data_IF_073619753355
#
_entry.id   IF_073619753355
#
_cell.length_a   1.000
_cell.length_b   1.000
_cell.length_c   1.000
_cell.angle_alpha   90.00
_cell.angle_beta   90.00
_cell.angle_gamma   90.00
#
_symmetry.space_group_name_H-M   'P 1'
#
loop_
_entity.id
_entity.type
_entity.pdbx_description
1 polymer ?
#
# COMPACT_ATOMS: atom_id res chain seq x y z
N UNK A 1 28.14 -19.25 4.33
CA UNK A 1 29.13 -18.54 5.70
C UNK A 1 28.94 -19.42 6.86
N UNK A 2 30.03 -19.41 7.77
CA UNK A 2 30.17 -19.89 9.60
C UNK A 2 30.48 -18.47 10.04
N UNK A 3 29.52 -17.85 10.64
CA UNK A 3 29.94 -16.82 11.31
C UNK A 3 30.86 -17.32 12.72
N UNK A 4 31.44 -16.69 12.72
CA UNK A 4 32.39 -16.69 13.98
C UNK A 4 31.51 -15.87 15.08
N UNK A 5 32.01 -16.22 16.17
CA UNK A 5 31.64 -15.42 17.57
C UNK A 5 31.78 -13.73 17.41
N UNK A 6 33.23 -13.81 17.19
CA UNK A 6 33.84 -12.40 16.90
C UNK A 6 33.30 -11.43 15.67
N UNK A 7 32.99 -11.82 14.52
CA UNK A 7 32.64 -11.39 13.22
C UNK A 7 31.76 -9.99 13.59
N UNK A 8 31.81 -9.04 12.88
CA UNK A 8 31.34 -7.93 13.29
C UNK A 8 29.95 -7.94 12.33
N UNK A 9 28.77 -7.65 13.28
CA UNK A 9 27.52 -7.50 12.41
C UNK A 9 26.66 -5.69 12.85
N UNK A 10 26.81 -5.65 11.23
CA UNK A 10 25.89 -3.87 11.65
C UNK A 10 24.14 -4.29 12.02
N UNK A 11 23.82 -3.69 12.93
CA UNK A 11 22.25 -3.71 13.17
C UNK A 11 22.04 -1.96 13.12
N UNK A 12 20.76 -2.08 12.34
CA UNK A 12 20.15 -0.97 11.78
C UNK A 12 18.80 -0.31 13.06
N UNK A 13 18.40 0.73 13.63
CA UNK A 13 17.45 1.18 14.00
C UNK A 13 16.37 2.10 13.21
N UNK A 14 15.28 1.73 12.42
CA UNK A 14 14.68 2.40 11.22
C UNK A 14 13.79 3.22 11.95
N UNK A 15 13.25 2.93 13.32
CA UNK A 15 12.15 2.96 14.39
C UNK A 15 12.30 4.80 14.44
N UNK A 16 11.25 4.96 15.00
CA UNK A 16 11.45 6.57 15.90
C UNK A 16 11.54 6.32 17.11
N UNK A 17 11.34 5.19 17.39
CA UNK A 17 11.69 5.04 19.13
C UNK A 17 13.05 4.39 18.93
N UNK A 18 13.88 4.55 20.44
CA UNK A 18 15.05 4.13 20.66
C UNK A 18 14.99 2.58 21.30
N UNK A 19 15.84 1.80 20.71
CA UNK A 19 15.69 0.73 20.87
C UNK A 19 17.12 0.36 22.13
N UNK A 20 16.80 -0.60 23.31
CA UNK A 20 17.94 -1.07 24.04
C UNK A 20 17.93 -2.49 23.65
N UNK A 21 19.21 -3.20 23.28
CA UNK A 21 19.43 -4.27 23.06
C UNK A 21 20.28 -4.97 24.04
N UNK A 22 20.12 -5.77 24.96
CA UNK A 22 20.85 -6.18 25.95
C UNK A 22 21.55 -7.28 25.37
N UNK A 23 23.07 -7.10 25.29
CA UNK A 23 24.06 -8.33 24.52
C UNK A 23 24.49 -8.66 26.16
N UNK A 24 25.67 -9.80 26.32
CA UNK A 24 25.86 -10.68 26.84
C UNK A 24 26.40 -10.25 27.83
N UNK A 25 28.03 -9.14 27.53
CA UNK A 25 28.52 -8.39 28.57
C UNK A 25 28.21 -6.81 28.55
N UNK A 26 27.81 -6.36 27.73
CA UNK A 26 27.31 -4.93 26.92
C UNK A 26 25.72 -4.68 26.73
N UNK A 27 25.48 -3.57 26.76
CA UNK A 27 24.28 -3.20 26.10
C UNK A 27 24.34 -2.98 25.18
N UNK A 28 23.18 -2.39 24.26
CA UNK A 28 23.66 -1.93 22.82
C UNK A 28 22.43 -0.56 22.87
N UNK A 29 22.90 0.78 22.77
CA UNK A 29 21.53 1.49 22.67
C UNK A 29 21.27 2.09 20.99
N UNK A 30 20.49 1.90 20.44
CA UNK A 30 20.08 2.38 19.32
C UNK A 30 19.43 3.49 19.38
N UNK A 31 19.24 5.34 18.74
CA UNK A 31 18.23 5.80 19.26
C UNK A 31 17.78 5.83 18.14
N UNK A 32 16.65 6.49 18.12
CA UNK A 32 15.04 6.78 17.66
C UNK A 32 15.61 7.81 16.75
N UNK A 33 15.20 7.45 15.49
CA UNK A 33 15.27 8.44 14.29
C UNK A 33 14.20 8.47 13.10
N UNK A 34 13.67 9.83 12.74
CA UNK A 34 12.43 9.72 11.50
C UNK A 34 13.44 9.69 9.87
N UNK A 35 14.74 9.86 9.69
CA UNK A 35 15.49 9.72 8.42
C UNK A 35 16.67 8.58 8.24
N UNK A 36 17.63 9.20 9.30
CA UNK A 36 19.06 8.60 8.64
C UNK A 36 18.66 7.61 10.13
N UNK A 37 18.80 5.83 9.69
CA UNK A 37 18.89 4.82 10.89
C UNK A 37 19.71 5.15 11.95
N UNK A 38 19.77 4.35 13.05
CA UNK A 38 21.36 4.53 13.52
C UNK A 38 21.58 3.07 13.29
N UNK A 39 22.92 3.51 13.26
CA UNK A 39 23.45 1.88 13.36
C UNK A 39 24.61 1.64 14.13
N UNK A 40 24.62 0.75 14.98
CA UNK A 40 25.38 -0.04 15.89
C UNK A 40 26.35 -1.66 15.40
N UNK A 41 27.41 -1.68 15.73
CA UNK A 41 28.44 -2.86 15.67
C UNK A 41 28.40 -3.51 16.27
N UNK A 42 28.36 -5.08 16.43
CA UNK A 42 28.50 -5.85 17.69
C UNK A 42 28.36 -7.19 16.98
N UNK A 43 29.75 -8.28 18.26
CA UNK A 43 30.08 -9.09 17.98
C UNK A 43 28.81 -10.30 17.54
N UNK A 44 28.63 -11.30 16.21
CA UNK A 44 27.50 -12.19 16.23
C UNK A 44 27.36 -13.06 17.88
N UNK A 45 28.22 -13.24 18.32
CA UNK A 45 27.98 -14.13 19.62
C UNK A 45 26.25 -13.09 20.24
N UNK A 46 27.10 -11.17 20.30
CA UNK A 46 25.74 -10.79 20.86
C UNK A 46 24.37 -10.88 20.49
N UNK A 47 24.36 -11.00 18.50
CA UNK A 47 23.57 -11.04 18.30
C UNK A 47 22.80 -12.32 18.15
N UNK A 48 23.48 -13.73 18.50
CA UNK A 48 22.68 -14.84 18.82
C UNK A 48 22.09 -14.97 20.24
N UNK A 49 23.15 -14.10 21.22
CA UNK A 49 22.41 -14.25 22.12
C UNK A 49 21.27 -13.16 22.66
N UNK A 50 21.03 -12.03 22.00
CA UNK A 50 19.85 -11.00 21.90
C UNK A 50 18.59 -12.00 21.25
N UNK A 51 19.03 -12.51 19.69
CA UNK A 51 17.96 -13.47 19.39
C UNK A 51 17.68 -14.58 20.30
N UNK A 52 18.41 -15.13 20.95
CA UNK A 52 17.40 -16.22 22.06
C UNK A 52 16.56 -15.74 22.78
N UNK A 53 16.79 -14.35 23.46
CA UNK A 53 16.06 -13.81 24.61
C UNK A 53 14.85 -13.17 24.50
N UNK A 54 15.12 -12.18 22.45
CA UNK A 54 14.25 -11.19 22.57
C UNK A 54 13.55 -11.72 20.74
N UNK A 55 12.60 -11.41 20.48
CA UNK A 55 12.22 -11.33 18.77
C UNK A 55 12.56 -10.49 18.22
N UNK A 56 13.42 -9.43 18.31
CA UNK A 56 13.51 -7.90 17.96
C UNK A 56 14.32 -8.20 16.62
N UNK A 57 15.25 -9.27 16.06
CA UNK A 57 15.64 -9.78 14.75
C UNK A 57 14.23 -10.54 14.23
N UNK A 58 13.59 -11.44 14.83
CA UNK A 58 13.01 -12.36 13.67
C UNK A 58 10.90 -11.18 13.76
N UNK A 59 11.16 -10.26 14.54
CA UNK A 59 9.82 -9.19 14.03
C UNK A 59 10.06 -8.15 12.90
N UNK A 60 11.24 -7.61 13.07
CA UNK A 60 11.81 -7.10 12.00
C UNK A 60 11.86 -5.90 12.66
N UNK A 61 11.99 -5.54 14.07
CA UNK A 61 11.98 -4.17 14.53
C UNK A 61 13.94 -3.85 14.45
N UNK A 62 14.86 -4.09 14.07
CA UNK A 62 15.96 -4.20 14.22
C UNK A 62 16.25 -4.71 12.53
N UNK A 63 17.53 -4.49 11.68
CA UNK A 63 17.56 -4.86 10.75
C UNK A 63 19.20 -5.59 10.64
N UNK A 64 19.79 -6.04 9.78
CA UNK A 64 20.96 -6.06 9.48
C UNK A 64 21.19 -5.33 7.69
N UNK A 65 22.43 -5.18 7.44
CA UNK A 65 22.91 -4.78 6.60
C UNK A 65 22.78 -5.31 5.31
N UNK A 66 22.37 -4.19 3.99
CA UNK A 66 21.46 -5.80 3.27
C UNK A 66 22.56 -6.55 2.39
N UNK A 67 23.61 -5.87 2.28
CA UNK A 67 24.41 -7.35 1.61
C UNK A 67 25.36 -8.43 2.61
N UNK A 68 24.85 -8.27 4.11
CA UNK A 68 24.94 -9.34 4.83
C UNK A 68 23.54 -10.19 5.62
N UNK A 69 22.68 -9.36 5.25
CA UNK A 69 21.00 -9.67 5.68
C UNK A 69 21.26 -11.27 5.41
N UNK A 70 20.89 -12.09 4.23
CA UNK A 70 20.75 -13.07 3.93
C UNK A 70 21.73 -14.03 4.64
N UNK A 71 22.72 -13.88 4.79
CA UNK A 71 23.59 -14.68 5.58
C UNK A 71 23.65 -14.49 7.32
N UNK A 72 23.60 -13.39 7.55
CA UNK A 72 23.34 -13.17 9.04
C UNK A 72 22.03 -14.25 9.26
N UNK A 73 20.97 -13.80 8.80
CA UNK A 73 19.60 -14.51 8.84
C UNK A 73 20.21 -16.51 9.25
N UNK A 74 20.44 -16.62 7.80
CA UNK A 74 20.55 -18.10 7.77
C UNK A 74 21.82 -18.59 9.20
N UNK A 75 22.57 -17.51 9.56
CA UNK A 75 23.37 -17.98 10.45
C UNK A 75 22.81 -17.95 11.76
N UNK A 76 21.17 -17.39 11.85
CA UNK A 76 20.61 -17.44 12.79
C UNK A 76 19.72 -18.60 12.84
N UNK A 77 19.76 -18.96 11.92
CA UNK A 77 18.51 -20.59 11.24
C UNK A 77 17.49 -20.19 11.55
N UNK A 78 17.02 -18.79 10.77
CA UNK A 78 16.22 -18.18 10.27
C UNK A 78 15.59 -18.18 8.62
N UNK A 79 15.59 -19.55 8.05
CA UNK A 79 16.13 -19.50 6.66
C UNK A 79 14.61 -18.97 6.02
N UNK A 80 13.77 -19.11 6.50
CA UNK A 80 12.40 -18.51 5.83
C UNK A 80 12.07 -16.55 6.54
N UNK A 81 13.32 -16.08 6.82
CA UNK A 81 12.92 -14.78 7.46
C UNK A 81 12.70 -13.62 6.19
N UNK A 82 12.25 -14.41 5.19
CA UNK A 82 11.50 -12.81 4.03
C UNK A 82 10.33 -13.02 4.42
N UNK A 83 9.75 -14.17 4.87
CA UNK A 83 8.08 -14.66 5.16
C UNK A 83 7.57 -14.05 6.29
N UNK A 84 8.64 -14.12 7.29
CA UNK A 84 8.38 -14.04 8.40
C UNK A 84 8.79 -12.89 9.62
N UNK A 85 9.82 -11.71 8.78
CA UNK A 85 10.30 -10.84 9.34
C UNK A 85 9.80 -9.65 8.70
N UNK A 86 8.37 -8.93 9.10
CA UNK A 86 8.15 -7.30 8.48
C UNK A 86 8.95 -6.31 9.38
N UNK A 87 9.87 -5.80 8.19
CA UNK A 87 10.47 -4.79 8.54
C UNK A 87 9.48 -3.26 8.49
N UNK A 88 9.70 -1.98 8.93
CA UNK A 88 8.88 -0.99 9.49
C UNK A 88 8.77 -0.26 8.15
N UNK A 89 9.76 0.00 7.27
CA UNK A 89 9.47 0.15 5.79
C UNK A 89 8.80 -0.53 4.93
N UNK A 90 8.33 -1.87 4.88
CA UNK A 90 7.69 -2.97 4.76
C UNK A 90 5.68 -2.63 5.02
N UNK A 91 6.09 -2.34 6.33
CA UNK A 91 4.57 -1.96 6.97
C UNK A 91 4.46 -0.63 6.30
N UNK A 92 5.14 0.00 6.46
CA UNK A 92 4.68 1.71 5.56
C UNK A 92 4.24 1.42 4.28
N UNK A 93 4.91 0.64 3.45
CA UNK A 93 4.68 0.38 2.45
C UNK A 93 3.47 0.04 1.69
N UNK A 94 3.21 -0.96 2.99
CA UNK A 94 1.73 -2.17 2.41
C UNK A 94 0.34 -1.02 3.04
N UNK A 95 0.89 -0.30 3.84
CA UNK A 95 -0.36 1.08 4.62
C UNK A 95 -0.75 1.90 3.41
N UNK A 96 0.53 2.54 3.09
CA UNK A 96 0.37 3.75 2.47
C UNK A 96 0.00 3.49 0.43
N UNK A 97 -0.19 1.82 0.01
CA UNK A 97 -0.26 1.34 -1.35
C UNK A 97 -1.28 0.91 -1.09
N UNK A 98 -1.92 0.46 -0.11
CA UNK A 98 -3.43 -0.30 0.60
C UNK A 98 -3.08 -1.68 -0.35
N UNK A 99 -2.03 -2.24 -0.84
CA UNK A 99 -1.42 -3.34 -0.74
C UNK A 99 -2.16 -4.68 0.16
N UNK A 100 -3.64 -5.46 -0.65
CA UNK A 100 -4.23 -6.13 0.27
C UNK A 100 -3.57 -7.65 0.06
N UNK A 101 -3.09 -7.72 -0.51
CA UNK A 101 -1.92 -9.35 -0.57
C UNK A 101 -0.88 -9.21 0.37
N UNK A 102 -0.38 -8.22 0.48
CA UNK A 102 1.17 -8.05 1.13
C UNK A 102 0.12 -8.18 2.68
N UNK A 103 -1.06 -7.33 2.62
CA UNK A 103 -1.89 -7.17 4.28
C UNK A 103 -2.02 -8.35 5.01
N UNK A 104 -1.90 -9.04 4.10
CA UNK A 104 -1.96 -11.22 4.63
C UNK A 104 -0.91 -11.41 5.76
N UNK A 105 -0.22 -10.98 5.52
CA UNK A 105 0.97 -10.65 6.82
C UNK A 105 0.52 -10.42 7.93
N UNK A 106 -0.24 -9.10 7.97
CA UNK A 106 -0.19 -8.50 9.13
C UNK A 106 -1.78 -9.54 9.89
N UNK A 107 -2.21 -10.73 9.40
CA UNK A 107 -3.33 -11.48 9.77
C UNK A 107 -2.59 -12.56 10.54
N UNK A 108 -1.42 -12.60 10.22
CA UNK A 108 -0.29 -13.99 10.63
C UNK A 108 0.45 -13.52 11.80
N UNK A 109 0.16 -11.89 12.21
CA UNK A 109 0.70 -11.61 13.22
C UNK A 109 0.04 -12.04 14.74
N UNK A 110 0.89 -13.01 15.58
CA UNK A 110 0.46 -13.55 16.64
C UNK A 110 0.13 -12.57 18.04
N UNK A 111 1.13 -11.82 18.01
CA UNK A 111 1.81 -10.80 19.42
C UNK A 111 1.12 -9.76 19.55
N UNK A 112 0.50 -8.92 20.80
CA UNK A 112 0.26 -8.18 20.68
C UNK A 112 0.80 -6.97 20.45
N UNK A 113 2.49 -7.12 21.39
CA UNK A 113 3.14 -6.30 20.42
C UNK A 113 4.00 -5.76 19.35
N UNK A 114 3.71 -7.03 18.00
CA UNK A 114 3.84 -7.01 16.70
C UNK A 114 2.64 -6.05 16.32
N UNK A 115 1.37 -6.71 16.35
CA UNK A 115 -0.16 -5.98 15.99
C UNK A 115 0.31 -4.28 16.46
N UNK A 116 0.46 -4.09 17.69
CA UNK A 116 0.57 -2.70 18.21
C UNK A 116 1.53 -1.75 17.28
N UNK A 117 3.12 -2.69 16.81
CA UNK A 117 3.74 -2.03 16.07
C UNK A 117 3.37 -1.75 14.77
N UNK A 118 2.31 -2.07 14.37
CA UNK A 118 1.69 -2.15 12.54
C UNK A 118 0.83 -0.92 12.74
N UNK A 119 0.04 -0.95 13.94
CA UNK A 119 -0.68 0.18 14.31
C UNK A 119 -0.34 1.34 14.29
N UNK A 120 0.63 1.33 14.97
CA UNK A 120 1.51 2.68 15.40
C UNK A 120 2.09 3.15 14.08
N UNK A 121 2.59 2.47 13.12
CA UNK A 121 2.84 3.02 11.90
C UNK A 121 1.59 3.38 11.06
N UNK A 122 0.30 2.53 11.25
CA UNK A 122 -1.11 2.86 10.53
C UNK A 122 -1.22 4.96 11.27
N UNK A 123 -1.37 4.60 12.80
CA UNK A 123 -1.31 6.14 13.25
C UNK A 123 -0.81 7.28 12.53
N UNK A 124 0.57 6.91 12.58
CA UNK A 124 1.42 8.16 12.41
C UNK A 124 1.13 8.48 10.78
N UNK A 125 1.27 7.30 9.93
CA UNK A 125 0.75 7.52 8.23
C UNK A 125 -0.48 8.46 7.98
N UNK A 126 -1.68 8.02 9.00
CA UNK A 126 -2.91 8.93 8.92
C UNK A 126 -2.99 10.19 9.78
N UNK A 127 -1.83 10.50 10.37
CA UNK A 127 -1.83 11.92 11.09
C UNK A 127 -1.11 12.71 10.28
N UNK A 128 -0.56 12.21 9.09
CA UNK A 128 0.00 12.73 7.80
C UNK A 128 -0.74 13.25 7.00
N UNK A 129 -0.93 14.73 6.73
CA UNK A 129 -1.81 15.62 6.10
C UNK A 129 -1.97 15.07 4.69
N UNK A 130 -0.92 14.90 3.96
CA UNK A 130 -1.20 14.59 2.59
C UNK A 130 -1.25 13.31 2.41
N UNK A 131 -1.70 12.24 3.08
CA UNK A 131 -1.75 10.99 3.06
C UNK A 131 -3.34 10.32 3.62
N UNK A 132 -4.33 9.64 2.62
CA UNK A 132 -5.70 9.71 2.77
C UNK A 132 -5.24 8.00 2.86
N UNK A 133 -5.13 7.10 3.74
CA UNK A 133 -5.00 5.59 4.32
C UNK A 133 -6.63 4.99 3.78
N UNK A 134 -6.35 4.24 2.98
CA UNK A 134 -7.72 3.19 2.89
C UNK A 134 -8.38 2.79 3.68
N UNK A 135 -9.52 3.34 4.59
CA UNK A 135 -10.56 2.75 5.38
C UNK A 135 -10.23 0.89 5.58
N UNK A 136 -9.99 0.40 4.83
CA UNK A 136 -10.20 -0.94 4.36
C UNK A 136 -9.23 -1.68 5.26
N UNK A 137 -7.94 -0.97 5.33
CA UNK A 137 -6.41 -1.49 5.50
C UNK A 137 -6.81 -1.06 7.20
N UNK A 138 -7.28 0.38 7.61
CA UNK A 138 -7.69 0.78 9.05
C UNK A 138 -8.18 -0.39 9.40
N UNK A 139 -9.52 -1.31 9.00
CA UNK A 139 -10.55 -1.58 9.58
C UNK A 139 -9.80 -3.49 9.58
N UNK A 140 -8.77 -3.49 8.73
CA UNK A 140 -8.53 -4.97 8.56
C UNK A 140 -7.36 -5.14 9.72
N UNK A 141 -6.51 -3.94 9.91
CA UNK A 141 -5.64 -4.03 11.15
C UNK A 141 -5.95 -4.05 12.83
N UNK A 142 -7.52 -2.67 12.68
CA UNK A 142 -7.94 -2.91 13.73
C UNK A 142 -8.88 -3.93 14.44
N UNK A 143 -9.45 -4.64 13.39
CA UNK A 143 -10.15 -5.85 13.49
C UNK A 143 -8.43 -7.06 14.11
N UNK A 144 -7.72 -6.97 13.42
CA UNK A 144 -6.80 -8.23 14.09
C UNK A 144 -6.41 -7.80 15.37
N UNK A 145 -5.97 -6.48 15.82
CA UNK A 145 -5.79 -6.15 17.10
C UNK A 145 -6.73 -6.48 17.71
N UNK A 146 -8.03 -6.41 17.69
CA UNK A 146 -9.19 -6.77 18.30
C UNK A 146 -8.97 -8.38 18.11
N UNK A 147 -8.98 -9.18 17.52
CA UNK A 147 -8.62 -10.87 17.52
C UNK A 147 -7.48 -10.93 18.83
N UNK A 148 -6.56 -10.66 18.82
CA UNK A 148 -5.17 -10.96 19.56
C UNK A 148 -5.95 -10.09 20.72
N UNK A 149 -5.96 -8.80 21.17
CA UNK A 149 -6.28 -8.70 22.32
C UNK A 149 -7.56 -9.38 23.35
N UNK A 150 -8.18 -9.93 22.42
CA UNK A 150 -9.57 -10.76 22.61
C UNK A 150 -8.97 -12.50 22.72
N UNK A 151 -7.55 -12.48 22.73
CA UNK A 151 -6.89 -14.05 23.10
C UNK A 151 -7.06 -15.12 21.45
N UNK A 152 -7.35 -14.78 20.48
CA UNK A 152 -7.56 -15.61 19.07
C UNK A 152 -6.34 -15.19 18.51
N UNK A 153 -5.71 -16.17 18.51
CA UNK A 153 -4.31 -16.12 17.85
C UNK A 153 -4.34 -16.50 16.40
N UNK A 154 -5.65 -17.35 15.63
CA UNK A 154 -5.61 -17.74 14.46
C UNK A 154 -6.81 -16.52 14.07
N UNK A 155 -6.32 -15.99 13.50
CA UNK A 155 -7.70 -15.03 12.81
C UNK A 155 -8.57 -15.47 12.31
N UNK A 156 -9.68 -15.37 12.14
CA UNK A 156 -11.15 -15.25 11.52
C UNK A 156 -10.90 -14.66 10.33
N UNK A 157 -10.57 -13.69 10.15
CA UNK A 157 -10.76 -12.33 8.68
C UNK A 157 -10.14 -13.51 7.39
N UNK A 158 -11.26 -13.59 6.60
CA UNK A 158 -11.01 -13.72 5.53
C UNK A 158 -10.98 -12.81 4.48
N UNK A 159 -10.03 -12.28 4.14
CA UNK A 159 -9.49 -11.83 3.22
C UNK A 159 -10.37 -12.24 1.72
N UNK A 160 -10.79 -13.61 1.49
CA UNK A 160 -11.34 -13.73 0.18
C UNK A 160 -12.90 -13.30 0.18
N UNK A 161 -13.86 -12.94 1.14
CA UNK A 161 -15.06 -12.44 1.82
C UNK A 161 -14.84 -11.15 0.96
N UNK A 162 -13.14 -10.25 0.82
CA UNK A 162 -13.76 -8.91 1.27
C UNK A 162 -13.07 -8.88 -0.39
N UNK A 163 -12.42 -9.56 -0.98
CA UNK A 163 -13.04 -9.60 -2.77
C UNK A 163 -14.06 -9.98 -3.40
N UNK A 164 -14.88 -10.14 -2.77
CA UNK A 164 -16.06 -10.39 -3.36
C UNK A 164 -16.97 -9.19 -2.77
N UNK A 165 -17.11 -8.52 -1.72
CA UNK A 165 -17.49 -6.99 -1.63
C UNK A 165 -16.72 -5.78 -2.67
N UNK A 166 -15.34 -6.36 -3.17
CA UNK A 166 -15.11 -5.10 -4.18
C UNK A 166 -15.85 -5.60 -5.25
N UNK A 167 -16.51 -6.53 -6.09
CA UNK A 167 -17.09 -6.95 -6.97
C UNK A 167 -18.86 -6.71 -6.90
N UNK A 168 -18.84 -6.42 -5.89
CA UNK A 168 -20.40 -6.12 -4.85
C UNK A 168 -20.43 -4.44 -4.87
N UNK A 169 -19.41 -3.85 -4.26
CA UNK A 169 -18.93 -2.08 -4.04
C UNK A 169 -18.88 -1.59 -5.68
N UNK A 170 -19.12 -2.04 -6.79
CA UNK A 170 -19.30 -1.15 -7.82
C UNK A 170 -20.89 -0.81 -7.92
N UNK A 171 -20.66 0.55 -7.49
CA UNK A 171 -22.10 0.99 -6.36
C UNK A 171 -23.17 0.81 -7.67
N UNK A 172 -24.30 0.52 -7.24
CA UNK A 172 -25.27 0.27 -8.15
C UNK A 172 -25.86 1.83 -9.10
N UNK A 173 -25.35 2.94 -8.37
CA UNK A 173 -25.78 3.94 -9.27
C UNK A 173 -24.54 3.68 -10.52
N UNK A 174 -23.57 3.38 -10.63
CA UNK A 174 -22.61 3.40 -12.07
C UNK A 174 -23.39 2.10 -13.05
N UNK A 175 -23.90 1.32 -12.77
CA UNK A 175 -24.70 -0.09 -13.48
C UNK A 175 -25.86 1.24 -14.22
N UNK A 176 -26.36 1.62 -13.30
CA UNK A 176 -27.66 2.51 -13.95
C UNK A 176 -27.29 3.87 -14.07
N UNK A 177 -25.80 4.41 -14.17
CA UNK A 177 -25.59 5.65 -14.72
C UNK A 177 -25.29 4.79 -16.36
N UNK A 178 -24.22 4.03 -16.13
CA UNK A 178 -23.96 3.55 -17.59
C UNK A 178 -25.47 3.06 -18.57
N UNK A 179 -25.92 2.90 -18.12
CA UNK A 179 -27.19 1.96 -18.95
C UNK A 179 -28.45 3.66 -18.91
N UNK A 180 -28.13 4.69 -18.69
CA UNK A 180 -28.94 6.19 -18.91
C UNK A 180 -27.84 6.50 -19.77
N UNK A 181 -26.84 6.77 -19.64
CA UNK A 181 -25.71 6.93 -20.86
C UNK A 181 -25.43 6.64 -22.12
N UNK A 182 -26.13 5.00 -22.39
CA UNK A 182 -26.54 4.27 -23.24
C UNK A 182 -27.84 4.47 -23.95
N UNK A 183 -28.48 4.63 -23.17
CA UNK A 183 -30.22 5.39 -23.84
C UNK A 183 -30.22 6.90 -23.98
N UNK A 184 -29.18 7.49 -23.60
CA UNK A 184 -29.20 8.92 -24.21
C UNK A 184 -28.19 8.77 -25.16
N UNK A 185 -27.35 7.95 -25.47
CA UNK A 185 -26.74 7.78 -26.63
C UNK A 185 -27.48 7.16 -27.90
N UNK A 186 -28.21 5.86 -27.55
CA UNK A 186 -28.68 5.68 -28.39
C UNK A 186 -30.07 6.74 -28.98
N UNK A 187 -30.83 7.70 -28.07
CA UNK A 187 -31.94 8.65 -28.42
C UNK A 187 -30.95 9.34 -29.02
N UNK A 188 -29.65 10.04 -28.87
CA UNK A 188 -29.08 10.87 -29.97
C UNK A 188 -28.32 10.45 -31.28
N UNK A 189 -28.42 8.80 -31.30
CA UNK A 189 -28.47 8.59 -32.71
C UNK A 189 -29.43 7.93 -33.53
N UNK A 190 -30.45 8.02 -32.89
CA UNK A 190 -31.67 7.88 -33.61
C UNK A 190 -32.74 9.60 -33.46
N UNK A 191 -32.09 10.35 -32.74
CA UNK A 191 -32.45 11.97 -33.50
C UNK A 191 -32.02 12.38 -34.72
N UNK A 192 -30.11 11.55 -34.49
CA UNK A 192 -29.49 12.21 -35.87
C UNK A 192 -30.11 11.55 -37.04
N UNK A 193 -30.64 9.95 -36.79
CA UNK A 193 -30.83 9.43 -38.30
C UNK A 193 -32.32 9.88 -38.87
N UNK A 194 -33.15 10.32 -37.81
CA UNK A 194 -34.19 11.03 -37.92
C UNK A 194 -34.53 12.51 -38.80
N UNK A 195 -33.32 13.20 -38.39
CA UNK A 195 -32.67 14.24 -39.17
C UNK A 195 -32.01 14.30 -40.31
N UNK A 196 -31.67 13.35 -41.07
CA UNK A 196 -31.43 12.91 -42.18
C UNK A 196 -32.34 12.55 -42.93
N UNK A 197 -33.34 12.17 -42.33
CA UNK A 197 -34.74 11.47 -43.03
C UNK A 197 -35.79 12.27 -44.29
N UNK A 198 -35.23 14.26 -43.65
CA UNK A 198 -36.29 15.29 -43.63
C UNK A 198 -35.53 16.41 -44.61
N UNK A 199 -35.02 15.83 -45.74
CA UNK A 199 -35.18 16.74 -47.24
C UNK A 199 -34.33 16.14 -47.88
N UNK A 200 -35.10 15.25 -48.70
CA UNK A 200 -34.92 15.36 -50.59
C UNK A 200 -36.43 15.54 -50.84
N UNK A 201 -36.43 17.20 -51.76
CA UNK A 201 -37.08 16.98 -53.12
C UNK A 201 -36.08 17.16 -54.46
N UNK A 202 -36.08 16.37 -55.37
CA UNK A 202 -35.19 16.43 -56.37
C UNK A 202 -36.25 17.38 -57.50
N UNK A 203 -35.90 17.29 -58.93
CA UNK A 203 -35.09 19.10 -59.29
C UNK A 203 -35.81 19.43 -60.30
N UNK A 204 -36.05 20.30 -60.93
CA UNK A 204 -35.97 21.15 -62.10
C UNK A 204 -36.01 22.84 -62.37
N UNK A 205 -35.24 22.57 -63.66
CA UNK A 205 -34.88 24.12 -64.44
C UNK A 205 -34.12 25.40 -64.11
N UNK A 206 -33.34 25.18 -64.62
CA UNK A 206 -32.35 26.31 -65.50
C UNK A 206 -33.15 27.83 -65.31
N UNK A 207 -32.55 28.73 -65.09
CA UNK A 207 -32.43 30.03 -65.83
C UNK A 207 -31.15 31.00 -64.93
N UNK A 208 -30.13 30.95 -66.12
CA UNK A 208 -29.65 32.89 -66.26
C UNK A 208 -28.91 33.27 -64.97
N UNK A 209 -27.27 33.75 -65.19
CA UNK A 209 -26.75 34.89 -65.25
C UNK A 209 -26.47 35.56 -64.32
N UNK A 210 -25.47 35.52 -63.72
CA UNK A 210 -24.91 37.29 -63.21
C UNK A 210 -24.35 37.61 -61.90
N UNK A 211 -23.19 37.17 -61.62
CA UNK A 211 -22.01 38.26 -61.11
C UNK A 211 -22.15 39.30 -60.57
N UNK A 212 -21.51 39.32 -59.23
CA UNK A 212 -20.44 40.64 -58.76
C UNK A 212 -20.24 39.65 -57.04
N UNK A 213 -19.14 39.74 -56.95
CA UNK A 213 -18.38 40.19 -55.98
C UNK A 213 -18.25 41.56 -55.42
N UNK A 214 -17.66 42.54 -54.49
CA UNK A 214 -17.33 41.94 -53.49
C UNK A 214 -17.23 42.35 -52.09
N UNK A 215 -16.29 42.31 -51.00
CA UNK A 215 -15.97 42.98 -50.03
C UNK A 215 -17.29 44.09 -48.87
N UNK A 216 -16.71 44.11 -47.49
CA UNK A 216 -15.50 44.67 -46.90
C UNK A 216 -16.36 44.38 -46.00
N UNK A 217 -15.38 43.86 -44.69
CA UNK A 217 -15.16 44.87 -43.36
C UNK A 217 -16.02 45.31 -42.09
N UNK A 218 -16.37 45.34 -40.82
CA UNK A 218 -15.55 45.45 -40.53
C UNK A 218 -15.74 45.42 -38.55
N UNK A 219 -15.18 45.03 -37.43
CA UNK A 219 -15.37 45.71 -36.28
C UNK A 219 -16.30 45.33 -35.30
N UNK A 220 -16.14 44.84 -34.05
CA UNK A 220 -15.59 45.21 -32.83
C UNK A 220 -16.31 46.01 -32.33
N UNK A 221 -17.30 45.74 -31.38
CA UNK A 221 -16.97 46.49 -30.18
C UNK A 221 -17.66 45.56 -28.39
#
# INVERSE_FOLDING_TARGET
MTYKADTPVKVYNHSVSPINLPGQFRAYYLDGTRGVPTVVTMPFSDVEYINSRSPVFRNGTVQFSEAEREDVYRALYLDNWRDTVLFDEEIDRIIRENDMDAAEKFLKLTTVAEIHRVRGHMVALANDDNLDISKRMIDLIDQRYDEINHGVRNTKVNLGKTKERAMQDEDPRISVMMEQMAALQAQLAAMQTASQTATAPAPKKQTTRKKAAPAAKTDAE
#
